data_IF_985042384538
#
_entry.id   IF_985042384538
#
_cell.length_a   1.000
_cell.length_b   1.000
_cell.length_c   1.000
_cell.angle_alpha   90.00
_cell.angle_beta   90.00
_cell.angle_gamma   90.00
#
_symmetry.space_group_name_H-M   'P 1'
#
loop_
_entity.id
_entity.type
_entity.pdbx_description
1 polymer ?
#
# COMPACT_ATOMS: atom_id res chain seq x y z
N UNK A 1 23.71 -4.01 4.12
CA UNK A 1 23.31 -3.56 3.30
C UNK A 1 22.46 -4.32 2.05
N UNK A 2 23.28 -5.00 1.59
CA UNK A 2 23.13 -5.90 0.44
C UNK A 2 21.70 -6.43 1.14
N UNK A 3 21.37 -7.34 1.52
CA UNK A 3 19.85 -7.58 1.78
C UNK A 3 18.75 -6.74 2.00
N UNK A 4 19.00 -5.44 2.50
CA UNK A 4 17.75 -4.44 2.50
C UNK A 4 17.46 -4.29 1.15
N UNK A 5 18.78 -3.82 0.38
CA UNK A 5 18.99 -3.24 -0.69
C UNK A 5 18.10 -4.58 -1.60
N UNK A 6 18.89 -5.17 -1.70
CA UNK A 6 17.93 -6.66 -2.55
C UNK A 6 16.43 -6.35 -2.34
N UNK A 7 16.04 -6.87 -1.21
CA UNK A 7 14.49 -6.82 -0.71
C UNK A 7 13.87 -5.32 -1.20
N UNK A 8 14.02 -4.41 -1.14
CA UNK A 8 13.51 -3.08 -1.80
C UNK A 8 13.55 -3.21 -3.71
N UNK A 9 14.42 -3.79 -4.09
CA UNK A 9 14.61 -3.48 -5.36
C UNK A 9 13.42 -4.84 -5.68
N UNK A 10 13.63 -5.67 -5.29
CA UNK A 10 12.53 -7.05 -5.16
C UNK A 10 11.29 -6.33 -5.56
N UNK A 11 10.85 -5.49 -4.03
CA UNK A 11 9.55 -5.25 -3.70
C UNK A 11 8.95 -3.66 -4.02
N UNK A 12 9.95 -3.25 -5.00
CA UNK A 12 9.67 -1.80 -5.20
C UNK A 12 8.51 -1.63 -5.99
N UNK A 13 8.21 -2.47 -7.21
CA UNK A 13 7.04 -2.55 -8.31
C UNK A 13 5.71 -2.64 -7.25
N UNK A 14 5.80 -3.63 -5.90
CA UNK A 14 4.68 -3.49 -4.80
C UNK A 14 4.54 -1.88 -4.62
N UNK A 15 5.32 -1.52 -4.22
CA UNK A 15 5.49 -0.39 -3.07
C UNK A 15 4.76 0.82 -4.30
N UNK A 16 5.51 1.15 -5.34
CA UNK A 16 5.11 1.96 -6.33
C UNK A 16 3.72 1.68 -6.59
N UNK A 17 3.12 0.14 -7.24
CA UNK A 17 2.01 0.01 -7.54
C UNK A 17 0.61 0.55 -5.91
N UNK A 18 1.39 0.28 -4.99
CA UNK A 18 0.41 0.68 -3.91
C UNK A 18 -0.03 1.89 -3.56
N UNK A 19 1.57 2.75 -3.50
CA UNK A 19 1.74 4.15 -3.71
C UNK A 19 0.68 4.83 -5.20
N UNK A 20 0.35 3.97 -6.10
CA UNK A 20 -0.10 4.36 -7.22
C UNK A 20 -2.00 4.40 -7.51
N UNK A 21 -1.84 3.09 -6.56
CA UNK A 21 -3.47 3.17 -5.96
C UNK A 21 -3.83 4.13 -5.47
N UNK A 22 -3.30 4.47 -5.04
CA UNK A 22 -3.49 5.45 -3.60
C UNK A 22 -3.73 6.98 -4.47
N UNK A 23 -2.55 7.51 -4.82
CA UNK A 23 -2.59 8.69 -6.03
C UNK A 23 -2.61 9.31 -7.14
N UNK A 24 -2.92 8.02 -8.30
CA UNK A 24 -2.82 7.94 -9.30
C UNK A 24 -1.97 8.62 -10.46
N UNK A 25 -1.14 8.82 -9.63
CA UNK A 25 0.20 9.50 -10.55
C UNK A 25 1.64 8.94 -9.73
N UNK A 26 2.43 8.85 -11.49
CA UNK A 26 3.72 8.03 -11.79
C UNK A 26 4.72 8.96 -10.62
N UNK A 27 4.78 10.08 -10.59
CA UNK A 27 5.43 10.74 -9.97
C UNK A 27 5.32 10.94 -8.60
N UNK A 28 4.26 11.58 -8.08
CA UNK A 28 3.89 11.33 -6.86
C UNK A 28 3.99 10.10 -6.28
N UNK A 29 3.70 8.76 -6.56
CA UNK A 29 3.84 7.35 -5.93
C UNK A 29 5.02 6.95 -6.09
N UNK A 30 6.25 7.46 -7.15
CA UNK A 30 7.47 7.42 -6.61
C UNK A 30 8.32 8.15 -5.82
N UNK A 31 7.89 8.99 -5.49
CA UNK A 31 8.27 10.47 -4.23
C UNK A 31 8.22 9.68 -3.21
N UNK A 32 6.59 8.55 -2.92
CA UNK A 32 5.82 8.75 -1.88
C UNK A 32 6.61 7.31 -1.85
N UNK A 33 6.91 6.37 -2.66
CA UNK A 33 7.97 5.13 -1.82
C UNK A 33 9.10 5.72 -1.47
N UNK A 34 9.82 6.53 -2.25
CA UNK A 34 11.51 7.49 -2.15
C UNK A 34 11.42 7.52 -0.23
N UNK A 35 10.49 8.68 -0.05
CA UNK A 35 9.93 9.11 1.19
C UNK A 35 9.86 8.42 2.53
N UNK A 36 9.08 7.00 2.25
CA UNK A 36 8.76 5.83 2.76
C UNK A 36 10.05 5.40 3.01
N UNK A 37 10.85 4.70 2.36
CA UNK A 37 12.02 4.31 2.62
C UNK A 37 12.89 5.08 3.35
N UNK A 38 12.86 6.72 2.90
CA UNK A 38 13.66 7.47 4.06
C UNK A 38 13.28 7.62 5.29
N UNK A 39 11.95 7.95 5.91
CA UNK A 39 11.32 7.61 6.83
C UNK A 39 11.50 6.14 7.65
N UNK A 40 11.70 5.16 6.61
CA UNK A 40 12.16 3.67 7.49
C UNK A 40 13.86 4.16 8.13
N UNK A 41 14.69 4.81 7.42
CA UNK A 41 15.74 5.04 7.95
C UNK A 41 16.55 5.95 8.98
N UNK A 42 15.20 6.51 9.73
CA UNK A 42 15.23 8.04 10.30
C UNK A 42 14.87 7.06 11.73
N UNK A 43 13.33 6.60 11.40
CA UNK A 43 12.32 6.33 12.60
C UNK A 43 12.68 4.83 13.02
N UNK A 44 13.67 4.04 11.85
CA UNK A 44 13.70 2.54 12.15
C UNK A 44 15.05 2.35 11.89
N UNK A 45 15.63 2.78 12.02
CA UNK A 45 17.79 2.42 11.85
C UNK A 45 18.00 1.36 13.21
N UNK A 46 17.45 1.23 14.48
CA UNK A 46 17.74 0.43 15.11
C UNK A 46 17.16 -1.81 14.10
N UNK A 47 16.20 -1.10 13.84
CA UNK A 47 15.19 -2.49 12.89
C UNK A 47 16.30 -2.98 11.67
N UNK A 48 17.19 -1.69 10.85
CA UNK A 48 17.85 -2.11 9.68
C UNK A 48 19.33 -2.36 10.70
N UNK A 49 19.71 -2.26 11.61
CA UNK A 49 20.94 -2.41 12.34
C UNK A 49 20.67 -3.86 12.90
N UNK A 50 19.96 -4.55 13.32
CA UNK A 50 19.27 -5.65 13.44
C UNK A 50 19.39 -6.67 12.47
N UNK A 51 19.07 -6.06 11.33
CA UNK A 51 19.13 -6.81 9.87
C UNK A 51 20.25 -7.17 9.50
N UNK A 52 21.30 -6.20 9.62
CA UNK A 52 22.95 -6.15 9.56
C UNK A 52 23.31 -7.22 10.31
N UNK A 53 22.81 -6.91 11.04
CA UNK A 53 23.80 -8.00 12.45
C UNK A 53 23.05 -9.27 12.55
N UNK A 54 22.02 -9.15 11.99
CA UNK A 54 21.83 -11.57 11.82
C UNK A 54 22.38 -11.94 10.77
N UNK A 55 22.80 -13.34 11.26
CA UNK A 55 22.79 -14.33 10.00
C UNK A 55 22.09 -15.16 9.97
N UNK A 56 21.05 -15.62 10.86
CA UNK A 56 19.78 -16.38 10.68
C UNK A 56 19.01 -15.88 10.10
N UNK A 57 18.43 -16.53 8.86
CA UNK A 57 17.93 -16.44 7.96
C UNK A 57 16.14 -16.42 8.39
N UNK A 58 15.82 -17.29 9.61
CA UNK A 58 14.50 -17.00 10.25
C UNK A 58 14.26 -16.10 10.74
N UNK A 59 15.29 -15.17 11.50
CA UNK A 59 15.40 -13.96 12.16
C UNK A 59 15.60 -12.72 11.13
N UNK A 60 16.31 -12.69 10.05
CA UNK A 60 15.97 -11.70 8.64
C UNK A 60 14.53 -12.06 8.03
N UNK A 61 14.08 -12.95 8.00
CA UNK A 61 12.63 -12.70 7.74
C UNK A 61 11.73 -11.98 8.53
N UNK A 62 11.51 -12.62 9.65
CA UNK A 62 10.83 -11.72 10.37
C UNK A 62 11.24 -10.28 10.58
N UNK A 63 12.43 -9.77 10.17
CA UNK A 63 12.51 -8.28 10.24
C UNK A 63 11.86 -8.06 9.18
N UNK A 64 12.64 -8.29 7.80
CA UNK A 64 12.33 -7.85 6.68
C UNK A 64 10.14 -7.67 6.48
N UNK A 65 9.60 -8.43 7.13
CA UNK A 65 8.28 -8.72 7.40
C UNK A 65 8.02 -7.33 8.17
N UNK A 66 8.55 -7.16 8.88
CA UNK A 66 8.38 -5.57 9.97
C UNK A 66 8.66 -4.50 8.93
N UNK A 67 9.92 -4.05 8.47
CA UNK A 67 10.05 -3.42 7.57
C UNK A 67 8.93 -3.68 6.13
N UNK A 68 8.53 -4.24 5.95
CA UNK A 68 7.69 -4.32 4.45
C UNK A 68 6.24 -3.88 5.15
N UNK A 69 5.91 -4.00 6.72
CA UNK A 69 4.69 -3.19 6.88
C UNK A 69 4.82 -2.20 7.52
N UNK A 70 6.04 -1.49 7.58
CA UNK A 70 6.65 -0.35 8.15
C UNK A 70 6.46 0.54 7.08
N UNK A 71 6.52 0.02 5.76
CA UNK A 71 7.24 0.73 4.42
C UNK A 71 5.74 0.96 4.14
N UNK A 72 4.33 0.10 3.87
CA UNK A 72 3.31 0.37 3.26
C UNK A 72 2.47 1.24 4.55
N UNK A 73 2.95 1.43 5.82
CA UNK A 73 2.38 2.21 6.22
C UNK A 73 2.61 3.60 6.28
N UNK A 74 3.94 3.54 6.18
CA UNK A 74 4.33 5.33 5.57
C UNK A 74 3.88 5.31 4.11
N UNK A 75 4.10 4.78 3.07
CA UNK A 75 2.83 5.12 2.36
C UNK A 75 1.65 5.78 2.29
N UNK A 76 0.88 4.58 2.92
CA UNK A 76 -0.56 4.97 3.22
C UNK A 76 -0.89 6.45 3.78
N UNK A 77 -0.12 6.82 4.58
CA UNK A 77 -0.11 7.52 5.54
C UNK A 77 0.56 9.07 4.97
N UNK A 78 1.92 8.87 4.26
CA UNK A 78 2.32 10.06 3.50
C UNK A 78 0.84 10.58 2.07
N UNK A 79 0.44 9.34 1.46
CA UNK A 79 -0.53 9.34 0.49
C UNK A 79 -1.83 10.07 0.90
N UNK A 80 -2.14 9.90 2.11
CA UNK A 80 -3.49 10.36 2.47
C UNK A 80 -3.16 11.80 3.15
N UNK A 81 -1.59 12.45 2.76
CA UNK A 81 -1.18 13.92 3.01
C UNK A 81 -1.49 14.75 1.25
N UNK A 82 -0.78 13.86 0.77
CA UNK A 82 -0.95 14.49 -0.35
C UNK A 82 -2.09 14.39 -1.45
N UNK A 83 -3.09 13.44 -1.52
CA UNK A 83 -4.34 13.43 -1.55
C UNK A 83 -5.01 14.42 -1.88
N UNK A 84 -4.64 15.55 -0.99
CA UNK A 84 -5.62 16.36 -0.73
C UNK A 84 -5.72 17.71 -1.66
N UNK A 85 -4.11 17.69 -1.91
CA UNK A 85 -3.16 18.73 -2.87
C UNK A 85 -4.07 17.93 -4.23
N UNK A 86 -3.66 17.10 -4.83
CA UNK A 86 -4.00 16.42 -5.80
C UNK A 86 -5.17 15.93 -6.32
N UNK A 87 -6.30 16.34 -5.56
CA UNK A 87 -7.46 15.74 -5.65
C UNK A 87 -8.11 16.20 -7.06
N UNK A 88 -7.86 17.30 -7.78
CA UNK A 88 -8.28 18.36 -8.77
C UNK A 88 -7.31 17.99 -10.26
N UNK A 89 -6.19 17.29 -9.95
CA UNK A 89 -5.27 17.39 -11.07
C UNK A 89 -5.03 15.79 -11.97
N UNK A 90 -5.71 15.01 -11.43
CA UNK A 90 -5.94 13.89 -11.95
C UNK A 90 -6.92 13.12 -12.90
N UNK A 91 -6.69 13.39 -14.09
CA UNK A 91 -7.08 12.88 -15.15
C UNK A 91 -7.60 11.50 -15.40
N UNK A 92 -8.24 10.73 -14.99
CA UNK A 92 -8.45 9.46 -14.49
C UNK A 92 -9.03 8.99 -16.10
N UNK A 93 -8.90 7.30 -16.30
CA UNK A 93 -8.82 6.60 -17.43
C UNK A 93 -10.62 5.63 -17.18
N UNK A 94 -11.54 6.08 -17.77
CA UNK A 94 -12.98 5.63 -17.70
C UNK A 94 -13.29 4.29 -16.97
N UNK A 95 -12.06 3.68 -17.18
CA UNK A 95 -12.07 2.03 -16.88
C UNK A 95 -11.95 1.74 -15.40
N UNK A 96 -11.17 2.93 -14.79
CA UNK A 96 -10.80 2.96 -13.40
C UNK A 96 -11.45 3.64 -12.50
N UNK A 97 -12.55 4.16 -13.16
CA UNK A 97 -13.06 5.47 -12.12
C UNK A 97 -14.21 4.93 -11.16
N UNK A 98 -14.44 3.73 -11.06
CA UNK A 98 -15.20 3.02 -9.93
C UNK A 98 -14.25 2.70 -9.01
N UNK A 99 -13.06 2.74 -9.28
CA UNK A 99 -11.81 2.29 -7.86
C UNK A 99 -11.21 3.32 -7.47
N UNK A 100 -11.26 4.60 -8.55
CA UNK A 100 -10.29 5.67 -8.23
C UNK A 100 -11.30 6.72 -7.46
N UNK A 101 -12.96 6.43 -7.69
CA UNK A 101 -13.91 7.24 -6.71
C UNK A 101 -13.94 6.94 -5.42
N UNK A 102 -13.79 4.94 -4.88
CA UNK A 102 -13.37 5.20 -3.73
C UNK A 102 -12.38 6.12 -2.83
N UNK A 103 -12.62 5.87 -1.47
CA UNK A 103 -11.78 6.73 -1.25
C UNK A 103 -9.92 5.81 -0.48
N UNK A 104 -9.57 6.46 -0.04
CA UNK A 104 -7.68 6.15 0.39
C UNK A 104 -8.05 4.46 1.26
N UNK A 105 -8.79 4.52 1.94
CA UNK A 105 -8.85 3.29 2.27
C UNK A 105 -9.46 2.10 2.16
N UNK A 106 -10.35 2.19 1.18
CA UNK A 106 -11.05 1.30 0.51
C UNK A 106 -9.69 0.56 -0.48
N UNK A 107 -9.44 1.29 -1.07
CA UNK A 107 -8.45 1.38 -2.75
C UNK A 107 -7.03 0.46 -1.66
N UNK A 108 -6.75 1.63 -0.30
CA UNK A 108 -5.70 0.51 0.36
C UNK A 108 -5.77 -0.97 0.42
N UNK A 109 -7.00 -1.10 1.29
CA UNK A 109 -7.75 -2.31 1.53
C UNK A 109 -7.75 -3.48 0.25
N UNK A 110 -8.46 -3.25 -0.80
CA UNK A 110 -8.15 -3.77 -2.32
C UNK A 110 -7.13 -4.22 -2.46
N UNK A 111 -6.09 -2.95 -2.78
CA UNK A 111 -4.82 -3.60 -3.03
C UNK A 111 -4.07 -4.68 -2.37
N UNK A 112 -4.12 -4.30 -1.14
CA UNK A 112 -3.30 -4.95 -0.32
C UNK A 112 -4.10 -6.31 -0.25
N UNK A 113 -5.12 -6.40 -0.06
CA UNK A 113 -5.81 -7.86 0.13
C UNK A 113 -5.84 -8.43 -1.15
N UNK A 114 -6.10 -8.03 -2.37
CA UNK A 114 -5.78 -8.66 -3.88
C UNK A 114 -4.91 -8.87 -4.49
N UNK A 115 -4.33 -8.05 -4.66
CA UNK A 115 -2.83 -7.79 -5.37
C UNK A 115 -1.67 -8.55 -4.34
N UNK A 116 -1.32 -8.10 -3.15
CA UNK A 116 -0.44 -8.20 -2.34
C UNK A 116 -0.37 -9.80 -1.15
N UNK A 117 -1.99 -9.89 -1.47
CA UNK A 117 -2.39 -11.07 -0.36
C UNK A 117 -1.70 -10.77 1.14
N UNK A 118 -1.63 -9.69 1.12
CA UNK A 118 -1.77 -9.43 3.22
C UNK A 118 -2.39 -10.15 3.82
N UNK A 119 -1.54 -10.43 5.32
CA UNK A 119 -2.60 -10.79 6.33
C UNK A 119 -3.62 -9.36 6.63
N UNK A 120 -5.40 -10.03 6.88
CA UNK A 120 -6.05 -9.18 7.28
C UNK A 120 -5.89 -8.14 8.29
N UNK A 121 -4.98 -9.36 9.20
CA UNK A 121 -4.40 -7.75 10.78
C UNK A 121 -3.32 -7.09 9.91
N UNK A 122 -2.66 -7.46 9.40
CA UNK A 122 -1.35 -6.33 8.76
C UNK A 122 -2.58 -5.38 7.93
N UNK A 123 -3.19 -5.64 7.17
CA UNK A 123 -4.12 -4.56 6.08
C UNK A 123 -4.66 -3.43 7.40
N UNK A 124 -5.25 -4.05 8.62
CA UNK A 124 -5.79 -3.62 9.39
C UNK A 124 -4.35 -2.35 10.32
N UNK A 125 -3.72 -2.27 10.61
CA UNK A 125 -2.37 -2.09 11.00
C UNK A 125 -1.90 -0.94 10.09
N UNK A 126 -1.80 -1.69 8.89
CA UNK A 126 -1.35 -0.62 8.00
C UNK A 126 -2.17 1.03 7.86
N UNK A 127 -3.51 0.50 7.47
CA UNK A 127 -4.48 1.25 7.34
C UNK A 127 -4.98 2.33 8.57
N UNK A 128 -4.85 1.66 9.49
CA UNK A 128 -5.00 2.44 11.31
C UNK A 128 -6.23 1.62 11.71
N UNK A 129 -7.26 0.71 11.35
CA UNK A 129 -7.89 0.83 12.00
C UNK A 129 -8.10 -0.75 12.30
N UNK A 130 -9.31 -1.07 13.80
CA UNK A 130 -9.29 -2.34 13.68
C UNK A 130 -10.03 -3.24 12.98
N UNK A 131 -10.28 -4.43 13.07
CA UNK A 131 -10.60 -5.38 12.20
C UNK A 131 -11.93 -5.27 11.90
N UNK A 132 -12.19 -5.06 13.31
CA UNK A 132 -13.93 -5.08 12.94
C UNK A 132 -14.68 -3.72 11.52
N UNK A 133 -13.84 -2.52 11.68
CA UNK A 133 -14.03 -1.50 10.88
C UNK A 133 -13.58 -1.97 9.88
N UNK A 134 -12.45 -2.65 9.83
CA UNK A 134 -11.83 -3.05 8.28
C UNK A 134 -12.75 -4.20 7.32
N UNK A 135 -13.77 -5.14 8.30
CA UNK A 135 -14.61 -5.69 7.67
C UNK A 135 -15.74 -5.41 6.79
N UNK A 136 -16.27 -4.31 7.53
CA UNK A 136 -16.93 -3.27 6.86
C UNK A 136 -16.65 -2.21 6.25
N UNK A 137 -15.32 -1.62 6.19
CA UNK A 137 -14.76 -1.02 4.61
C UNK A 137 -14.54 -2.39 3.51
N UNK A 138 -14.33 -3.32 3.97
CA UNK A 138 -14.27 -4.45 3.14
C UNK A 138 -15.79 -4.72 2.10
N UNK A 139 -16.74 -4.82 2.91
CA UNK A 139 -17.66 -4.97 2.79
C UNK A 139 -18.77 -3.98 1.34
N UNK A 140 -18.50 -3.03 2.09
CA UNK A 140 -18.75 -1.40 1.35
C UNK A 140 -17.95 -1.05 0.01
N UNK A 141 -16.82 -1.75 0.00
CA UNK A 141 -15.59 -1.47 -0.59
C UNK A 141 -16.16 -2.54 -2.34
N UNK A 142 -16.34 -3.21 -1.72
CA UNK A 142 -17.00 -5.02 -2.97
C UNK A 142 -18.10 -4.13 -3.27
N UNK A 143 -18.91 -3.38 -2.72
CA UNK A 143 -20.41 -3.25 -2.96
C UNK A 143 -20.25 -1.87 -3.90
N UNK A 144 -19.36 -0.71 -3.61
CA UNK A 144 -19.43 0.12 -4.53
C UNK A 144 -18.42 -0.29 -5.91
N UNK A 145 -17.94 -1.24 -5.77
CA UNK A 145 -17.65 -1.77 -6.75
C UNK A 145 -18.11 -2.34 -7.95
N UNK A 146 -19.05 -3.12 -7.12
CA UNK A 146 -20.05 -4.34 -8.20
C UNK A 146 -21.58 -3.22 -8.59
N UNK A 147 -22.06 -2.22 -7.57
CA UNK A 147 -22.64 -0.73 -7.60
C UNK A 147 -21.89 0.21 -9.09
N UNK A 148 -20.78 0.82 -9.04
CA UNK A 148 -19.88 1.36 -9.88
C UNK A 148 -20.12 0.79 -11.50
N UNK A 149 -19.38 -0.18 -11.31
CA UNK A 149 -19.10 -1.14 -12.68
C UNK A 149 -20.56 -1.46 -13.73
N UNK A 150 -21.93 -1.54 -12.93
CA UNK A 150 -23.15 -1.55 -13.49
C UNK A 150 -22.76 -2.83 -14.57
N UNK A 151 -23.04 -2.84 -15.46
CA UNK A 151 -22.88 -4.12 -16.45
C UNK A 151 -21.83 -4.15 -16.92
N UNK A 152 -20.55 -3.64 -16.98
CA UNK A 152 -19.16 -3.88 -16.96
C UNK A 152 -18.20 -4.46 -16.10
N UNK A 153 -18.84 -5.18 -15.02
CA UNK A 153 -18.22 -6.23 -14.33
C UNK A 153 -17.36 -7.17 -14.93
N UNK A 154 -17.27 -7.54 -15.73
CA UNK A 154 -16.72 -9.01 -16.32
C UNK A 154 -15.36 -8.54 -17.30
N UNK A 155 -15.12 -6.83 -16.85
CA UNK A 155 -13.85 -6.08 -17.91
C UNK A 155 -12.57 -6.05 -16.76
N UNK A 156 -13.49 -6.53 -15.36
CA UNK A 156 -12.30 -5.40 -14.33
C UNK A 156 -11.41 -6.84 -13.41
N UNK A 157 -12.59 -7.87 -13.47
CA UNK A 157 -12.23 -9.09 -12.60
C UNK A 157 -11.60 -10.61 -13.72
N UNK A 158 -11.92 -10.35 -15.22
CA UNK A 158 -10.92 -11.19 -16.11
C UNK A 158 -9.84 -11.38 -16.10
#
# INVERSE_FOLDING_TARGET
>A
MKILESFLLDNNKIFFGFAYSLLSDDLQAQQVVIDAIYVLNLKKSDLVEDLLATTEKSIQVDILAQINKFILTQIFAISQKRIIHLKNSIALDNNFLAFYNMNTSKRALLYLKYKTQTAFSDIAEIIGVNEFELMGLLSTAQKNLMENLGHDTKHIFA
#
